data_IF_962392604403
#
_entry.id   IF_962392604403
#
_cell.length_a   1.000
_cell.length_b   1.000
_cell.length_c   1.000
_cell.angle_alpha   90.00
_cell.angle_beta   90.00
_cell.angle_gamma   90.00
#
_symmetry.space_group_name_H-M   'P 1'
#
loop_
_entity.id
_entity.type
_entity.pdbx_description
1 polymer ?
#
# COMPACT_ATOMS: atom_id res chain seq x y z
N UNK A 1 -40.97 -65.29 -29.97
CA UNK A 1 -40.42 -64.59 -30.77
C UNK A 1 -40.29 -63.60 -29.53
N UNK A 2 -38.45 -63.79 -28.68
CA UNK A 2 -38.00 -62.76 -27.96
C UNK A 2 -37.49 -61.99 -28.32
N UNK A 3 -37.89 -60.44 -28.34
CA UNK A 3 -37.27 -59.05 -28.85
C UNK A 3 -36.28 -58.69 -27.29
N UNK A 4 -35.39 -58.41 -28.40
CA UNK A 4 -34.09 -58.18 -27.52
C UNK A 4 -33.21 -56.46 -27.14
N UNK A 5 -33.76 -55.95 -26.46
CA UNK A 5 -33.85 -54.26 -26.36
C UNK A 5 -32.60 -54.33 -26.19
N UNK A 6 -31.83 -53.41 -27.35
CA UNK A 6 -30.40 -52.88 -27.11
C UNK A 6 -30.46 -51.65 -26.54
N UNK A 7 -30.12 -51.39 -25.06
CA UNK A 7 -29.78 -49.98 -24.57
C UNK A 7 -28.38 -49.79 -24.93
N UNK A 8 -28.62 -48.15 -25.45
CA UNK A 8 -27.60 -47.47 -26.01
C UNK A 8 -27.31 -46.43 -24.23
N UNK A 9 -26.31 -46.81 -24.15
CA UNK A 9 -25.40 -46.02 -22.80
C UNK A 9 -24.69 -44.92 -23.51
N UNK A 10 -25.51 -43.94 -23.49
CA UNK A 10 -25.01 -42.09 -23.86
C UNK A 10 -23.96 -41.70 -23.06
N UNK A 11 -22.66 -42.31 -23.10
CA UNK A 11 -21.52 -41.53 -22.39
C UNK A 11 -21.65 -39.94 -22.00
N UNK A 12 -22.02 -39.27 -21.38
CA UNK A 12 -21.67 -37.65 -21.27
C UNK A 12 -20.71 -37.82 -21.11
N UNK A 13 -19.57 -37.50 -22.09
CA UNK A 13 -18.20 -36.64 -21.28
C UNK A 13 -18.38 -35.30 -20.72
N UNK A 14 -18.62 -34.95 -19.54
CA UNK A 14 -18.04 -34.33 -18.92
C UNK A 14 -16.74 -33.41 -19.17
N UNK A 15 -16.98 -32.20 -20.70
CA UNK A 15 -15.68 -30.82 -20.34
C UNK A 15 -16.07 -30.35 -19.18
N UNK A 16 -14.67 -30.75 -18.03
CA UNK A 16 -14.66 -30.17 -17.32
C UNK A 16 -13.39 -28.59 -17.78
N UNK A 17 -14.28 -27.97 -18.55
CA UNK A 17 -13.26 -26.77 -18.95
C UNK A 17 -12.72 -26.05 -17.66
N UNK A 18 -11.30 -26.35 -18.11
CA UNK A 18 -10.53 -25.27 -17.08
C UNK A 18 -10.82 -23.82 -17.17
N UNK A 19 -11.34 -23.12 -16.16
CA UNK A 19 -11.63 -21.81 -16.13
C UNK A 19 -10.03 -21.59 -16.28
N UNK A 20 -9.48 -21.36 -17.36
CA UNK A 20 -8.20 -20.01 -17.66
C UNK A 20 -8.23 -19.40 -16.57
N UNK A 21 -7.75 -19.50 -15.30
CA UNK A 21 -7.37 -17.87 -14.49
C UNK A 21 -7.03 -16.28 -15.53
N UNK A 22 -7.73 -15.62 -15.11
CA UNK A 22 -7.57 -14.71 -16.17
C UNK A 22 -5.72 -14.00 -16.05
N UNK A 23 -5.10 -13.55 -17.07
CA UNK A 23 -3.81 -12.88 -17.33
C UNK A 23 -3.79 -11.89 -16.45
N UNK A 24 -3.14 -11.75 -15.45
CA UNK A 24 -2.30 -10.86 -14.34
C UNK A 24 -0.98 -10.65 -14.61
N UNK A 25 -0.36 -11.05 -15.43
CA UNK A 25 1.42 -10.98 -15.44
C UNK A 25 1.47 -9.39 -15.39
N UNK A 26 1.07 -8.34 -16.29
CA UNK A 26 1.23 -7.45 -16.00
C UNK A 26 1.45 -6.64 -14.93
N UNK A 27 0.16 -6.94 -14.00
CA UNK A 27 0.09 -6.19 -12.35
C UNK A 27 1.10 -6.89 -11.18
N UNK A 28 1.38 -8.26 -11.65
CA UNK A 28 2.48 -9.26 -10.85
C UNK A 28 3.75 -8.27 -11.42
N UNK A 29 4.19 -7.82 -12.93
CA UNK A 29 5.63 -8.06 -13.15
C UNK A 29 5.55 -6.19 -12.85
N UNK A 30 4.74 -5.61 -12.73
CA UNK A 30 4.70 -3.68 -12.01
C UNK A 30 4.52 -4.01 -10.34
N UNK A 31 3.77 -5.09 -9.60
CA UNK A 31 3.50 -4.67 -8.61
C UNK A 31 5.00 -5.56 -7.56
N UNK A 32 5.99 -6.11 -8.60
CA UNK A 32 7.13 -6.39 -8.13
C UNK A 32 7.97 -5.56 -8.17
N UNK A 33 8.15 -4.28 -8.72
CA UNK A 33 8.89 -3.12 -8.71
C UNK A 33 8.85 -2.72 -7.30
N UNK A 34 7.63 -3.01 -6.28
CA UNK A 34 7.38 -2.47 -5.13
C UNK A 34 7.90 -3.57 -4.07
N UNK A 35 8.65 -4.61 -4.28
CA UNK A 35 9.52 -5.47 -3.43
C UNK A 35 9.88 -5.04 -2.23
N UNK A 36 10.79 -4.18 -2.92
CA UNK A 36 11.84 -3.08 -1.75
C UNK A 36 11.14 -2.95 -0.78
N UNK A 37 9.87 -2.88 -0.36
CA UNK A 37 8.97 -2.72 0.39
C UNK A 37 8.46 -3.48 1.91
N UNK A 38 9.14 -5.00 0.98
CA UNK A 38 8.40 -6.07 1.93
C UNK A 38 9.19 -6.40 2.67
N UNK A 39 8.07 -6.91 4.02
CA UNK A 39 8.92 -7.06 5.35
C UNK A 39 8.38 -6.25 6.26
N UNK A 40 8.94 -6.36 8.08
CA UNK A 40 8.76 -5.80 8.73
C UNK A 40 9.84 -4.79 9.35
N UNK A 41 8.92 -2.98 9.48
CA UNK A 41 10.12 -2.25 9.64
C UNK A 41 9.92 -1.70 10.80
N UNK A 42 10.43 -1.04 11.65
CA UNK A 42 10.55 -0.16 12.89
C UNK A 42 11.32 0.97 12.79
N UNK A 43 11.00 2.25 13.75
CA UNK A 43 11.58 3.15 13.67
C UNK A 43 11.05 4.11 14.38
N UNK A 44 11.65 5.50 14.09
CA UNK A 44 11.06 6.82 14.46
C UNK A 44 10.57 7.81 13.70
N UNK A 45 9.94 8.98 14.08
CA UNK A 45 9.52 10.13 13.08
C UNK A 45 8.95 10.64 13.99
N UNK A 46 8.53 11.74 13.32
CA UNK A 46 7.87 13.19 13.40
C UNK A 46 6.56 13.80 12.71
N UNK A 47 5.59 14.52 13.36
CA UNK A 47 4.61 14.71 12.61
C UNK A 47 4.45 16.70 13.31
N UNK A 48 3.58 17.34 12.61
CA UNK A 48 4.08 18.91 12.67
C UNK A 48 2.59 19.04 12.18
N UNK A 49 1.37 19.05 13.45
CA UNK A 49 0.30 19.31 13.16
C UNK A 49 0.14 20.89 13.25
N UNK A 50 0.78 21.43 13.77
CA UNK A 50 0.42 22.81 14.42
C UNK A 50 1.74 23.86 14.07
N UNK A 51 2.26 24.69 13.13
CA UNK A 51 3.65 25.49 13.17
C UNK A 51 4.54 25.73 14.56
N UNK A 52 5.09 24.86 14.89
CA UNK A 52 6.13 24.76 15.40
C UNK A 52 6.23 23.73 16.65
N UNK A 53 5.22 23.08 16.35
CA UNK A 53 4.80 21.50 17.69
C UNK A 53 5.12 20.27 16.98
N UNK A 54 6.38 20.19 17.09
CA UNK A 54 6.47 18.48 16.69
C UNK A 54 5.84 17.65 17.83
N UNK A 55 5.61 16.44 17.04
CA UNK A 55 4.92 16.08 18.43
C UNK A 55 5.82 14.14 17.45
N UNK A 56 6.75 13.44 18.55
CA UNK A 56 7.18 12.69 17.84
C UNK A 56 6.84 11.35 18.21
N UNK A 57 6.81 10.19 17.21
CA UNK A 57 6.54 8.57 17.71
C UNK A 57 7.43 7.91 17.19
N UNK A 58 7.32 6.52 17.42
CA UNK A 58 7.69 5.30 17.10
C UNK A 58 6.23 4.59 16.20
N UNK A 59 7.48 4.47 14.73
CA UNK A 59 6.73 3.48 13.48
C UNK A 59 7.13 2.04 13.45
N UNK A 60 6.21 1.31 13.56
CA UNK A 60 6.30 -0.24 12.90
C UNK A 60 5.51 -0.02 11.80
N UNK A 61 5.40 -0.60 10.94
CA UNK A 61 5.07 -0.81 9.31
C UNK A 61 5.30 -2.56 8.96
N UNK A 62 4.15 -3.19 8.60
CA UNK A 62 4.34 -4.52 8.10
C UNK A 62 3.67 -4.83 6.63
N UNK A 63 4.20 -5.34 5.74
CA UNK A 63 4.38 -5.24 3.94
C UNK A 63 4.61 -6.12 3.76
N UNK A 64 3.21 -6.91 2.89
CA UNK A 64 2.98 -8.08 2.63
C UNK A 64 2.42 -8.32 1.16
N UNK A 65 3.19 -8.98 0.31
CA UNK A 65 2.51 -9.46 -1.51
C UNK A 65 0.86 -10.24 -0.78
N UNK A 66 -0.05 -10.32 -1.68
CA UNK A 66 -1.29 -10.68 -1.40
C UNK A 66 -1.83 -11.24 -2.46
N UNK A 67 -2.70 -11.99 -2.65
CA UNK A 67 -3.58 -12.61 -4.09
C UNK A 67 -2.93 -12.41 -5.29
N UNK A 68 -1.33 -13.72 -5.11
CA UNK A 68 -0.38 -13.81 -5.84
C UNK A 68 0.42 -12.76 -6.64
N UNK A 69 0.52 -12.03 -5.72
CA UNK A 69 1.69 -10.84 -5.96
C UNK A 69 0.50 -9.40 -6.80
N UNK A 70 -0.58 -9.85 -6.74
CA UNK A 70 -1.24 -8.32 -7.83
C UNK A 70 -1.68 -7.47 -6.63
N UNK A 71 -1.52 -7.42 -5.15
CA UNK A 71 -2.04 -6.92 -4.08
C UNK A 71 -0.37 -6.64 -3.03
N UNK A 72 -0.41 -5.26 -2.97
CA UNK A 72 0.27 -5.34 -1.15
C UNK A 72 -0.75 -4.92 -0.62
N UNK A 73 -0.17 -5.20 0.77
CA UNK A 73 -0.90 -4.76 1.83
C UNK A 73 -0.20 -4.29 2.96
N UNK A 74 -0.41 -3.20 3.63
CA UNK A 74 0.24 -2.42 4.59
C UNK A 74 -0.37 -2.73 5.96
N UNK A 75 0.15 -2.63 6.89
CA UNK A 75 -0.11 -2.19 8.45
C UNK A 75 0.76 -1.55 8.97
N UNK A 76 0.07 0.04 9.34
CA UNK A 76 1.05 1.23 9.86
C UNK A 76 0.62 0.61 11.47
N UNK A 77 1.28 1.16 12.33
CA UNK A 77 1.07 1.49 13.91
C UNK A 77 2.23 2.92 14.33
N UNK A 78 1.51 3.77 14.70
CA UNK A 78 2.48 4.17 15.41
C UNK A 78 2.08 4.72 16.84
N UNK A 79 2.94 5.17 17.77
CA UNK A 79 3.00 4.81 19.23
C UNK A 79 3.66 6.18 19.63
N UNK A 80 2.99 6.81 20.51
CA UNK A 80 3.66 8.21 21.17
C UNK A 80 3.67 8.21 22.82
N UNK A 81 4.76 8.34 23.66
CA UNK A 81 4.71 8.12 24.88
C UNK A 81 3.68 9.93 25.14
N UNK A 82 2.87 9.29 26.16
CA UNK A 82 2.07 10.68 26.73
C UNK A 82 1.99 10.15 27.96
N UNK A 83 2.36 11.24 28.95
CA UNK A 83 2.68 11.39 30.38
C UNK A 83 2.76 10.18 30.77
N UNK A 84 4.11 9.16 30.47
CA UNK A 84 4.42 7.97 30.92
C UNK A 84 3.90 6.61 30.21
N UNK A 85 3.26 6.92 29.11
CA UNK A 85 1.97 5.74 28.52
C UNK A 85 2.78 5.52 27.25
N UNK A 86 2.65 4.91 26.60
CA UNK A 86 2.62 4.37 25.52
C UNK A 86 1.37 4.40 24.23
N UNK A 87 0.49 5.06 23.36
CA UNK A 87 -0.17 5.30 23.45
C UNK A 87 -0.33 5.44 21.84
N UNK A 88 -1.12 4.55 21.38
CA UNK A 88 -1.20 4.72 19.17
C UNK A 88 -1.77 5.95 19.10
N UNK A 89 -1.17 6.36 18.42
CA UNK A 89 -1.72 7.84 17.63
C UNK A 89 -1.96 7.50 16.33
N UNK A 90 -1.62 6.40 15.19
CA UNK A 90 -2.06 6.33 14.13
C UNK A 90 -1.63 4.82 14.04
N UNK A 91 -3.18 4.17 13.22
CA UNK A 91 -3.19 2.84 12.88
C UNK A 91 -3.62 3.09 11.81
N UNK A 92 -3.35 2.61 10.72
CA UNK A 92 -3.49 2.72 9.10
C UNK A 92 -3.34 1.13 8.62
N UNK A 93 -4.23 1.00 7.40
CA UNK A 93 -4.32 -0.05 6.79
C UNK A 93 -3.92 0.23 5.42
N UNK A 94 -2.94 0.10 4.57
CA UNK A 94 -2.61 0.51 2.90
C UNK A 94 -2.97 -0.78 1.98
N UNK A 95 -3.09 -0.26 1.08
CA UNK A 95 -3.46 -1.52 -0.18
C UNK A 95 -3.15 -0.69 -1.35
N UNK A 96 -2.43 -1.20 -2.11
CA UNK A 96 -1.61 -0.43 -2.99
C UNK A 96 -1.84 -1.93 -4.11
N UNK A 97 -2.40 -1.28 -5.40
CA UNK A 97 -2.44 -2.60 -6.38
C UNK A 97 -2.15 -1.39 -7.83
N UNK A 98 -2.16 -2.49 -9.21
CA UNK A 98 -1.81 -1.84 -10.19
C UNK A 98 -2.81 -1.86 -11.39
N UNK A 99 -3.18 -0.53 -11.91
CA UNK A 99 -4.43 -0.58 -12.85
C UNK A 99 -3.86 -0.74 -14.35
N UNK A 100 -3.95 -1.88 -15.28
CA UNK A 100 -3.20 -1.69 -16.25
C UNK A 100 -3.96 -1.00 -17.27
N UNK A 101 -5.91 -0.64 -17.16
CA UNK A 101 -6.12 -0.04 -17.96
C UNK A 101 -5.67 1.41 -18.36
N UNK A 102 -5.19 2.05 -17.31
CA UNK A 102 -5.02 3.56 -17.24
C UNK A 102 -3.47 3.38 -16.44
N UNK A 103 -2.77 2.49 -16.67
CA UNK A 103 -1.47 2.19 -16.16
C UNK A 103 -1.08 3.02 -14.71
N UNK A 104 -1.94 3.07 -14.17
CA UNK A 104 -1.63 3.69 -12.88
C UNK A 104 -1.39 2.63 -11.29
N UNK A 105 -0.32 3.29 -10.06
CA UNK A 105 -0.52 2.60 -9.16
C UNK A 105 -1.84 3.37 -8.31
N UNK A 106 -2.55 2.38 -7.61
CA UNK A 106 -3.24 3.21 -6.65
C UNK A 106 -2.93 2.70 -5.11
N UNK A 107 -3.28 3.40 -4.59
CA UNK A 107 -3.12 3.87 -3.23
C UNK A 107 -4.45 4.36 -2.23
N UNK A 108 -4.39 3.15 -1.57
CA UNK A 108 -6.04 3.31 -0.68
C UNK A 108 -5.69 2.72 0.43
N UNK A 109 -5.92 4.06 1.42
CA UNK A 109 -5.16 3.87 3.25
C UNK A 109 -6.71 3.72 4.10
N UNK A 110 -6.80 3.00 4.80
CA UNK A 110 -8.16 3.12 5.52
C UNK A 110 -7.28 3.48 7.41
N UNK A 111 -7.72 4.46 7.99
CA UNK A 111 -7.85 4.79 9.30
C UNK A 111 -8.53 4.05 10.33
N UNK A 112 -7.93 4.13 11.29
CA UNK A 112 -8.75 3.47 12.52
C UNK A 112 -9.86 4.46 12.75
N UNK A 113 -9.87 5.81 12.83
CA UNK A 113 -10.96 6.56 12.88
C UNK A 113 -11.93 6.69 11.88
N UNK A 114 -11.73 5.49 10.86
CA UNK A 114 -12.99 5.45 9.98
C UNK A 114 -12.82 6.28 8.74
N UNK A 115 -11.27 6.85 8.67
CA UNK A 115 -11.22 7.67 7.43
C UNK A 115 -10.88 7.02 6.43
N UNK A 116 -10.82 7.12 5.19
CA UNK A 116 -10.34 6.55 3.94
C UNK A 116 -9.74 7.42 3.03
N UNK A 117 -8.53 7.27 2.41
CA UNK A 117 -8.02 8.24 1.84
C UNK A 117 -7.42 7.45 0.61
N UNK A 118 -8.10 7.82 -0.85
CA UNK A 118 -7.66 7.30 -1.96
C UNK A 118 -6.59 8.55 -2.48
N UNK A 119 -4.91 7.82 -3.14
CA UNK A 119 -4.00 8.42 -3.06
C UNK A 119 -3.57 7.70 -4.74
N UNK A 120 -2.57 8.42 -5.60
CA UNK A 120 -1.84 7.71 -6.76
C UNK A 120 -0.45 7.69 -6.14
N UNK A 121 0.07 6.73 -6.80
CA UNK A 121 1.58 6.30 -6.08
C UNK A 121 2.36 6.65 -7.36
N UNK A 122 3.29 7.10 -7.09
CA UNK A 122 4.21 7.01 -8.30
C UNK A 122 5.96 6.98 -8.10
N UNK A 123 6.61 5.72 -8.97
CA UNK A 123 7.61 5.57 -9.07
C UNK A 123 8.13 6.44 -9.79
N UNK A 124 9.12 7.32 -9.09
CA UNK A 124 9.91 8.29 -9.50
C UNK A 124 11.33 7.99 -9.95
N UNK A 125 12.17 6.74 -9.27
CA UNK A 125 13.19 6.12 -9.93
C UNK A 125 12.97 4.69 -9.20
N UNK A 126 14.45 3.72 -9.58
CA UNK A 126 14.09 2.25 -8.62
C UNK A 126 14.14 2.25 -7.09
N UNK A 127 14.46 3.35 -6.40
CA UNK A 127 14.62 3.33 -5.09
C UNK A 127 14.05 4.93 -4.35
N UNK A 128 12.92 5.46 -5.03
CA UNK A 128 11.77 6.68 -4.95
C UNK A 128 10.51 6.76 -5.53
N UNK A 129 9.32 7.02 -4.26
CA UNK A 129 8.28 6.97 -4.55
C UNK A 129 7.96 7.41 -3.86
N UNK A 130 6.88 8.54 -4.85
CA UNK A 130 5.99 9.81 -4.06
C UNK A 130 4.41 8.85 -4.31
N UNK A 131 4.12 9.79 -3.16
CA UNK A 131 2.18 9.70 -2.82
C UNK A 131 1.81 10.90 -2.30
N UNK A 132 0.45 10.84 -2.56
CA UNK A 132 -0.04 12.27 -1.97
C UNK A 132 -1.80 11.78 -2.51
N UNK A 133 -2.36 12.88 -1.39
CA UNK A 133 -3.70 13.26 -1.71
C UNK A 133 -3.72 14.61 -1.42
N UNK A 134 -5.47 14.82 -1.34
CA UNK A 134 -5.54 16.47 -0.86
C UNK A 134 -5.88 17.32 -2.62
N UNK A 135 -6.35 18.76 -2.11
CA UNK A 135 -6.59 19.45 -3.34
C UNK A 135 -6.47 20.66 -2.42
N UNK A 136 -6.22 22.12 -3.43
CA UNK A 136 -5.85 23.47 -2.88
C UNK A 136 -6.99 23.94 -2.03
N UNK A 137 -8.04 23.35 -1.87
CA UNK A 137 -9.34 23.46 -0.90
C UNK A 137 -9.13 23.19 0.17
N UNK A 138 -8.93 21.93 0.20
CA UNK A 138 -8.82 20.88 1.71
C UNK A 138 -6.88 21.13 2.01
N UNK A 139 -6.15 21.66 1.55
CA UNK A 139 -4.86 21.29 1.54
C UNK A 139 -4.22 20.28 0.91
N UNK A 140 -3.34 20.18 0.11
CA UNK A 140 -2.06 19.28 -0.23
C UNK A 140 -1.46 18.52 0.17
N UNK A 141 -1.10 17.24 0.18
CA UNK A 141 -0.33 16.76 1.02
C UNK A 141 0.45 15.83 -0.07
N UNK A 142 2.15 15.84 0.05
CA UNK A 142 2.77 15.02 -0.61
C UNK A 142 3.65 14.17 0.02
N UNK A 143 3.98 13.09 -0.27
CA UNK A 143 5.23 12.26 0.47
C UNK A 143 6.29 11.59 -0.47
N UNK A 144 7.38 11.98 -0.17
CA UNK A 144 8.36 10.85 -0.54
C UNK A 144 8.78 10.28 0.27
N UNK A 145 8.83 8.77 -0.31
CA UNK A 145 9.85 7.74 0.23
C UNK A 145 11.26 7.29 -0.42
N UNK A 146 12.15 7.67 0.10
CA UNK A 146 13.52 7.13 -0.31
C UNK A 146 13.98 5.75 0.48
N UNK A 147 14.59 4.43 -0.59
CA UNK A 147 14.60 3.50 -0.46
C UNK A 147 16.32 3.44 -0.81
N UNK A 148 16.79 4.11 -0.97
CA UNK A 148 18.41 4.15 -1.45
C UNK A 148 19.45 3.53 -0.94
N UNK A 149 18.72 3.37 0.92
CA UNK A 149 19.84 2.13 1.32
C UNK A 149 18.41 0.84 1.97
N UNK A 150 18.82 -0.10 1.14
CA UNK A 150 17.98 -1.19 1.33
C UNK A 150 17.72 -1.66 2.88
N UNK A 151 18.77 -1.43 3.93
CA UNK A 151 17.89 -1.55 5.49
C UNK A 151 17.41 0.23 5.65
N UNK A 152 17.29 1.05 4.90
CA UNK A 152 16.57 2.12 5.22
C UNK A 152 15.49 2.58 4.65
N UNK A 153 13.60 3.00 5.59
CA UNK A 153 12.76 3.67 4.51
C UNK A 153 12.92 5.32 5.03
N UNK A 154 13.24 5.89 4.72
CA UNK A 154 13.16 7.22 4.72
C UNK A 154 11.74 7.93 4.28
N UNK A 155 10.64 8.11 4.73
CA UNK A 155 9.66 8.98 4.81
C UNK A 155 9.62 10.42 4.89
N UNK A 156 9.20 11.32 4.18
CA UNK A 156 9.21 13.08 4.21
C UNK A 156 8.12 13.20 3.81
N UNK A 157 6.91 13.80 4.53
CA UNK A 157 5.73 14.33 4.12
C UNK A 157 5.62 15.89 3.96
N UNK A 158 5.42 16.79 2.68
CA UNK A 158 5.25 17.67 2.29
C UNK A 158 3.55 18.51 2.46
N UNK A 159 3.42 19.64 2.81
CA UNK A 159 1.50 20.32 2.92
C UNK A 159 2.26 21.68 2.13
N UNK A 160 0.88 21.65 1.36
CA UNK A 160 0.59 23.28 0.69
C UNK A 160 -1.00 23.05 0.81
N UNK A 161 -1.21 24.52 0.99
CA UNK A 161 -2.62 25.25 0.88
C UNK A 161 -2.96 25.94 -0.38
N UNK A 162 -1.74 26.08 -1.42
CA UNK A 162 -1.96 26.54 -2.41
C UNK A 162 -1.21 25.97 -3.28
N UNK A 163 -0.61 25.03 -3.84
CA UNK A 163 0.19 23.77 -4.41
C UNK A 163 1.44 24.15 -4.98
N UNK A 164 1.92 25.69 -4.53
CA UNK A 164 3.25 26.27 -5.35
C UNK A 164 4.04 26.46 -3.84
N UNK A 165 3.84 26.54 -2.68
CA UNK A 165 4.51 26.40 -1.21
C UNK A 165 4.19 25.56 -0.65
N UNK A 166 5.17 24.75 -0.34
CA UNK A 166 5.50 23.56 0.07
C UNK A 166 5.82 23.98 1.99
N UNK A 167 5.53 23.24 2.80
CA UNK A 167 6.42 23.08 3.97
C UNK A 167 6.22 21.29 4.40
N UNK A 168 7.45 21.42 5.22
CA UNK A 168 7.16 19.73 5.68
C UNK A 168 7.15 19.40 7.29
N UNK A 169 5.79 18.70 6.95
CA UNK A 169 5.31 18.40 8.23
C UNK A 169 5.43 17.23 8.84
N UNK A 170 6.38 15.94 8.08
CA UNK A 170 6.29 15.31 8.81
C UNK A 170 8.11 14.48 8.58
N UNK A 171 8.64 13.15 9.05
CA UNK A 171 9.45 12.56 8.62
C UNK A 171 9.10 11.52 9.74
N UNK A 172 9.52 10.33 8.57
CA UNK A 172 9.95 8.64 9.54
C UNK A 172 10.58 8.13 8.87
N UNK A 173 11.63 7.43 9.56
CA UNK A 173 12.74 6.84 9.25
C UNK A 173 12.32 5.64 10.17
N UNK A 174 12.16 4.08 9.02
CA UNK A 174 12.44 3.29 9.52
C UNK A 174 13.57 1.71 8.86
N UNK A 175 14.14 1.44 9.88
CA UNK A 175 14.61 0.09 9.54
C UNK A 175 14.26 -0.92 9.49
N UNK A 176 14.98 -1.83 8.61
CA UNK A 176 14.25 -3.24 8.56
C UNK A 176 14.70 -4.14 9.46
N UNK A 177 13.46 -4.83 9.63
CA UNK A 177 13.58 -5.89 11.06
C UNK A 177 14.02 -7.31 10.80
N UNK A 178 14.60 -7.94 10.58
CA UNK A 178 15.52 -9.33 10.82
C UNK A 178 14.52 -10.34 10.78
#
# INVERSE_FOLDING_TARGET
MKSMGVVWMVCFFAQAGLAQRPDNSVQVAEMKKLAVFMGAWSGEGWIEYRPGQKSTFKGKETILSKLSGTVIHIEGVHTSNIKGQDVIVHEALGIISYDPNIKQYRFRSYLATGITQDAELKIVDDNKFEWGFGDTQRGMFQFTIDRSDPEKWVETGMKSTDGSTWQKFFEMILLKQK
#
